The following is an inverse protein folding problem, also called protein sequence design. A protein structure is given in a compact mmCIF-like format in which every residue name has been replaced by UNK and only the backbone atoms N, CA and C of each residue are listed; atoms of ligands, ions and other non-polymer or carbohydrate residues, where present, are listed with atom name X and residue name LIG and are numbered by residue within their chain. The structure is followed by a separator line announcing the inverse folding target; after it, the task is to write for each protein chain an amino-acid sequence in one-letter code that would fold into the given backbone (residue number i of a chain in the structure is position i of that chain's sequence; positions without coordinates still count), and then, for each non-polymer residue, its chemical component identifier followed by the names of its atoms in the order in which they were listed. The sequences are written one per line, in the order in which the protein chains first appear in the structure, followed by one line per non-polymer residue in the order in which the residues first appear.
data_IF_702488852882
#
_entry.id   IF_702488852882
#
_cell.length_a   1.000
_cell.length_b   1.000
_cell.length_c   1.000
_cell.angle_alpha   90.00
_cell.angle_beta   90.00
_cell.angle_gamma   90.00
#
_symmetry.space_group_name_H-M   'P 1'
#
loop_
_entity.id
_entity.type
_entity.pdbx_description
1 polymer ?
#
# COMPACT_ATOMS: atom_id res chain seq x y z
N UNK A 1 4.79 -18.14 -10.13
CA UNK A 1 4.00 -17.12 -10.29
C UNK A 1 2.93 -16.57 -11.38
N UNK A 2 3.59 -17.06 -12.84
CA UNK A 2 2.42 -17.48 -13.70
C UNK A 2 1.17 -17.95 -13.40
N UNK A 3 2.09 -19.30 -13.58
CA UNK A 3 1.70 -20.46 -13.42
C UNK A 3 0.19 -20.52 -12.21
N UNK A 4 0.36 -19.52 -11.49
CA UNK A 4 -0.53 -19.34 -10.01
C UNK A 4 -1.38 -18.58 -10.04
N UNK A 5 -1.34 -18.15 -11.60
CA UNK A 5 -2.81 -16.59 -11.32
C UNK A 5 -2.14 -15.50 -11.25
N UNK A 6 -1.15 -15.24 -11.03
CA UNK A 6 -0.76 -13.83 -10.56
C UNK A 6 0.02 -13.19 -12.13
N UNK A 7 -0.09 -11.87 -12.13
CA UNK A 7 0.05 -11.11 -12.96
C UNK A 7 1.97 -10.78 -13.37
N UNK A 8 2.73 -11.80 -13.49
CA UNK A 8 4.31 -11.41 -13.05
C UNK A 8 4.50 -11.16 -14.66
N UNK A 9 5.86 -9.80 -14.23
CA UNK A 9 6.41 -9.61 -15.33
C UNK A 9 8.11 -9.43 -14.72
N UNK A 10 8.48 -9.94 -16.26
CA UNK A 10 10.18 -9.93 -15.30
C UNK A 10 10.79 -8.53 -16.55
N UNK A 11 11.55 -7.74 -15.20
CA UNK A 11 12.26 -6.85 -15.54
C UNK A 11 14.18 -7.13 -16.38
N UNK A 12 14.53 -7.60 -17.35
CA UNK A 12 15.71 -7.97 -17.96
C UNK A 12 16.40 -6.82 -18.53
N UNK A 13 15.67 -5.78 -18.82
CA UNK A 13 16.79 -4.87 -19.21
C UNK A 13 17.43 -4.13 -18.32
N UNK A 14 18.90 -3.72 -19.14
CA UNK A 14 19.89 -3.34 -19.02
C UNK A 14 20.23 -1.99 -17.77
N UNK A 15 19.14 -1.46 -17.34
CA UNK A 15 18.99 -0.62 -16.77
C UNK A 15 19.50 -0.66 -15.18
N UNK A 16 19.84 0.22 -14.14
CA UNK A 16 20.59 0.04 -12.93
C UNK A 16 19.44 -0.80 -12.38
N UNK A 17 19.88 -1.19 -11.37
CA UNK A 17 18.45 -2.12 -10.29
C UNK A 17 17.48 -0.79 -9.77
N UNK A 18 18.29 0.48 -9.21
CA UNK A 18 17.59 1.39 -8.35
C UNK A 18 16.50 2.73 -9.44
N UNK A 19 17.18 2.63 -10.88
CA UNK A 19 15.93 2.94 -12.27
C UNK A 19 15.16 2.48 -12.48
N UNK A 20 15.40 0.35 -12.45
CA UNK A 20 14.08 -0.04 -12.45
C UNK A 20 12.85 -0.25 -11.34
N UNK A 21 13.68 -0.05 -9.75
CA UNK A 21 12.68 -0.02 -8.95
C UNK A 21 11.94 1.27 -8.59
N UNK A 22 12.62 2.65 -9.12
CA UNK A 22 11.60 4.11 -8.84
C UNK A 22 10.85 3.62 -10.46
N UNK A 23 11.01 3.14 -11.28
CA UNK A 23 10.16 3.20 -12.84
C UNK A 23 8.87 2.56 -12.28
N UNK A 24 9.22 1.06 -11.78
CA UNK A 24 8.04 0.45 -10.99
C UNK A 24 7.16 0.74 -9.89
N UNK A 25 7.76 1.51 -9.15
CA UNK A 25 7.19 2.24 -8.04
C UNK A 25 6.12 3.25 -8.53
N UNK A 26 6.52 4.11 -9.56
CA UNK A 26 5.81 4.92 -10.75
C UNK A 26 4.81 4.42 -11.00
N UNK A 27 5.02 3.14 -11.60
CA UNK A 27 3.59 2.28 -12.07
C UNK A 27 2.95 1.76 -11.55
N UNK A 28 2.93 1.56 -10.15
CA UNK A 28 2.17 1.70 -9.04
C UNK A 28 2.29 0.33 -8.92
N UNK A 29 3.23 -0.52 -9.14
CA UNK A 29 3.22 -1.89 -8.77
C UNK A 29 3.56 -2.56 -7.19
N UNK A 30 2.73 -3.00 -6.58
CA UNK A 30 2.46 -3.10 -5.28
C UNK A 30 3.55 -4.09 -4.41
N UNK A 31 4.13 -5.26 -5.31
CA UNK A 31 5.24 -5.67 -4.98
C UNK A 31 6.22 -5.89 -5.93
N UNK A 32 7.29 -5.99 -5.63
CA UNK A 32 8.50 -6.31 -6.30
C UNK A 32 9.23 -7.87 -5.96
N UNK A 33 9.49 -8.61 -6.51
CA UNK A 33 10.65 -8.97 -6.07
C UNK A 33 12.29 -9.40 -6.67
N UNK A 34 13.13 -9.35 -5.26
CA UNK A 34 14.63 -9.35 -6.03
C UNK A 34 14.75 -10.80 -5.93
N UNK A 35 16.17 -11.03 -6.62
CA UNK A 35 16.83 -12.05 -6.65
C UNK A 35 18.43 -12.05 -7.05
N UNK A 36 19.39 -12.09 -6.25
CA UNK A 36 20.61 -11.98 -6.28
C UNK A 36 20.89 -13.62 -6.31
N UNK A 37 22.48 -13.65 -6.59
CA UNK A 37 23.01 -15.17 -6.71
C UNK A 37 23.10 -15.52 -5.21
N UNK A 38 23.18 -15.18 -3.93
CA UNK A 38 23.50 -15.02 -3.06
C UNK A 38 22.11 -15.46 -2.49
N UNK A 39 21.31 -15.23 -2.55
CA UNK A 39 19.40 -15.99 -2.82
C UNK A 39 19.41 -16.91 -3.18
N UNK A 40 19.28 -17.16 -4.36
CA UNK A 40 19.75 -18.42 -4.92
C UNK A 40 20.57 -19.46 -4.23
N UNK A 41 21.58 -19.19 -4.06
CA UNK A 41 21.79 -20.19 -3.10
C UNK A 41 21.49 -20.62 -1.71
N UNK A 42 20.82 -19.94 -1.27
CA UNK A 42 19.73 -19.80 -0.15
C UNK A 42 18.36 -20.16 -0.35
N UNK A 43 17.78 -20.47 -1.34
CA UNK A 43 16.89 -20.99 -2.31
C UNK A 43 15.84 -19.91 -1.37
N UNK A 44 16.13 -18.47 -1.44
CA UNK A 44 15.19 -17.39 -0.95
C UNK A 44 15.20 -16.46 -1.90
N UNK A 45 14.19 -15.38 -1.96
CA UNK A 45 13.81 -14.33 -2.72
C UNK A 45 13.56 -13.33 -1.99
N UNK A 46 13.84 -12.36 -1.98
CA UNK A 46 13.54 -10.89 -1.14
C UNK A 46 12.35 -10.05 -2.02
N UNK A 47 11.01 -10.05 -1.46
CA UNK A 47 9.83 -9.69 -1.62
C UNK A 47 9.77 -8.16 -1.29
N UNK A 48 10.05 -7.16 -1.76
CA UNK A 48 10.03 -5.91 -1.73
C UNK A 48 8.29 -5.02 -1.44
N UNK A 49 7.82 -4.76 -0.21
CA UNK A 49 6.34 -3.77 -0.24
C UNK A 49 6.43 -2.14 -1.26
N UNK A 50 5.63 -2.15 -1.69
CA UNK A 50 5.66 -1.10 -2.24
C UNK A 50 5.33 0.29 -1.45
N UNK A 51 4.47 -0.25 -0.56
CA UNK A 51 3.51 1.04 0.40
C UNK A 51 4.14 1.75 1.38
N UNK A 52 5.26 0.09 2.13
CA UNK A 52 6.20 0.23 3.38
C UNK A 52 7.51 0.66 3.04
N UNK A 53 7.84 0.08 1.67
CA UNK A 53 9.31 -0.55 1.23
C UNK A 53 10.06 -1.74 2.18
N UNK A 54 9.27 -1.84 3.28
CA UNK A 54 9.53 -3.28 3.82
C UNK A 54 10.46 -4.60 2.97
N UNK A 55 11.41 -4.87 3.39
CA UNK A 55 12.18 -6.22 2.31
C UNK A 55 11.34 -7.39 3.31
N UNK A 56 10.84 -8.59 3.01
CA UNK A 56 10.54 -9.70 3.33
C UNK A 56 11.50 -10.90 2.62
N UNK A 57 11.80 -11.44 3.32
CA UNK A 57 12.54 -12.23 2.56
C UNK A 57 11.90 -14.37 2.71
N UNK A 58 11.64 -14.80 1.91
CA UNK A 58 10.84 -15.44 1.35
C UNK A 58 11.73 -16.94 1.02
N UNK A 59 11.40 -17.96 0.89
CA UNK A 59 11.73 -19.22 0.09
C UNK A 59 10.79 -19.16 -1.03
N UNK A 60 11.64 -19.71 -1.76
CA UNK A 60 11.31 -20.15 -3.68
C UNK A 60 10.11 -21.14 -3.38
N UNK A 61 10.19 -21.75 -2.31
CA UNK A 61 8.92 -22.90 -2.51
C UNK A 61 8.02 -22.13 -2.27
N UNK A 62 7.93 -21.40 -0.94
CA UNK A 62 6.61 -20.96 -0.46
C UNK A 62 6.20 -19.83 -0.96
N UNK A 63 6.42 -19.21 -2.10
CA UNK A 63 6.69 -17.65 -2.47
C UNK A 63 5.29 -17.59 -3.36
N UNK A 64 4.76 -18.35 -3.69
CA UNK A 64 3.42 -18.37 -4.23
C UNK A 64 2.41 -17.84 -3.24
N UNK A 65 2.54 -18.72 -1.88
CA UNK A 65 1.46 -18.45 -0.91
C UNK A 65 1.62 -17.28 -0.40
N UNK A 66 2.90 -16.78 0.33
CA UNK A 66 3.52 -15.55 0.68
C UNK A 66 3.12 -14.57 0.39
N UNK A 67 3.11 -14.40 -1.28
CA UNK A 67 2.62 -13.70 -1.85
C UNK A 67 1.27 -13.00 -1.68
N UNK A 68 0.62 -14.41 -2.19
CA UNK A 68 -0.70 -13.88 -1.54
C UNK A 68 -1.29 -13.25 -0.42
N UNK A 69 -0.72 -13.53 0.43
CA UNK A 69 -0.66 -13.31 2.12
C UNK A 69 -0.45 -11.47 1.80
N UNK A 70 0.90 -11.45 1.50
CA UNK A 70 1.21 -9.67 1.54
C UNK A 70 0.61 -9.23 0.48
N UNK A 71 0.02 -9.35 -0.59
CA UNK A 71 -1.02 -8.57 -1.26
C UNK A 71 -2.09 -8.45 -0.57
N UNK A 72 -2.77 -9.12 0.11
CA UNK A 72 -3.99 -8.96 1.23
C UNK A 72 -3.56 -7.94 2.40
N UNK A 73 -2.49 -8.36 2.91
CA UNK A 73 -1.73 -7.34 3.85
C UNK A 73 -1.96 -6.11 3.54
N UNK A 74 -1.26 -6.18 2.26
CA UNK A 74 -1.56 -4.48 1.77
C UNK A 74 -2.05 -3.94 1.67
N UNK A 75 -3.34 -4.48 1.09
CA UNK A 75 -4.81 -4.15 0.66
C UNK A 75 -5.30 -3.49 1.76
N UNK A 76 -5.25 -4.41 2.90
CA UNK A 76 -5.67 -4.16 4.58
C UNK A 76 -5.18 -2.91 4.78
N UNK A 77 -3.98 -2.70 5.02
CA UNK A 77 -3.28 -1.87 5.67
C UNK A 77 -3.40 -0.26 5.01
N UNK A 78 -3.73 -0.14 3.46
CA UNK A 78 -4.05 0.64 3.08
C UNK A 78 -5.40 1.54 2.78
N UNK A 79 -6.27 0.16 3.19
CA UNK A 79 -7.37 0.87 3.39
C UNK A 79 -7.57 1.12 4.88
N UNK A 80 -7.19 0.22 6.25
CA UNK A 80 -7.35 1.11 7.46
C UNK A 80 -6.50 1.77 7.47
N UNK A 81 -5.28 2.60 6.74
CA UNK A 81 -4.61 3.67 6.96
C UNK A 81 -5.74 5.00 6.27
N UNK A 82 -6.52 5.06 5.06
CA UNK A 82 -7.20 5.84 4.43
C UNK A 82 -8.95 5.88 5.58
N UNK A 83 -9.20 4.55 5.75
CA UNK A 83 -10.11 4.74 6.88
C UNK A 83 -10.03 5.65 8.11
N UNK A 84 -9.01 5.79 8.70
CA UNK A 84 -8.25 6.27 9.88
C UNK A 84 -8.07 7.48 9.55
N UNK A 85 -7.43 7.93 8.42
CA UNK A 85 -7.87 9.42 8.02
C UNK A 85 -8.55 10.00 7.95
N UNK A 86 -9.66 9.51 6.99
CA UNK A 86 -10.96 9.93 6.60
C UNK A 86 -11.87 10.13 7.80
N UNK A 87 -11.73 8.88 8.97
CA UNK A 87 -12.54 9.22 10.32
C UNK A 87 -11.86 10.01 11.12
N UNK A 88 -10.76 10.29 10.88
CA UNK A 88 -10.04 11.99 11.64
C UNK A 88 -9.88 13.14 11.20
N UNK A 89 -11.04 13.43 10.10
CA UNK A 89 -11.52 14.67 9.05
C UNK A 89 -12.82 14.40 9.21
N UNK A 90 -13.20 13.96 9.68
CA UNK A 90 -15.13 13.72 10.03
C UNK A 90 -15.34 14.29 11.25
N UNK A 91 -16.10 15.61 11.61
CA UNK A 91 -16.67 16.12 12.96
C UNK A 91 -17.88 16.36 12.82
N UNK A 92 -18.38 16.37 14.21
CA UNK A 92 -20.09 16.79 14.42
C UNK A 92 -20.26 17.61 15.13
N UNK A 93 -21.27 18.51 14.32
CA UNK A 93 -21.38 19.66 14.99
C UNK A 93 -22.88 19.93 15.23
N UNK A 94 -23.60 20.20 16.28
CA UNK A 94 -25.08 20.93 16.58
C UNK A 94 -25.58 21.98 16.14
N UNK A 95 -24.59 23.21 16.33
CA UNK A 95 -24.59 24.62 15.88
C UNK A 95 -23.76 24.93 15.15
N UNK A 96 -24.19 26.41 14.78
CA UNK A 96 -23.73 26.82 13.59
C UNK A 96 -22.18 27.24 14.09
N UNK A 97 -22.09 27.98 15.19
CA UNK A 97 -20.70 28.05 15.74
C UNK A 97 -19.76 27.00 16.10
N UNK A 98 -20.45 25.76 16.49
CA UNK A 98 -19.47 24.91 16.97
C UNK A 98 -19.37 24.29 15.04
N UNK A 99 -19.37 24.09 14.21
CA UNK A 99 -19.84 24.16 12.86
C UNK A 99 -18.38 24.80 12.58
N UNK A 100 -18.35 26.27 12.54
CA UNK A 100 -17.61 27.20 12.23
C UNK A 100 -16.18 27.05 13.03
N UNK A 101 -16.32 26.76 14.26
CA UNK A 101 -14.58 26.26 14.85
C UNK A 101 -14.46 25.48 14.49
N UNK A 102 -15.37 24.25 14.18
CA UNK A 102 -14.61 22.75 13.36
C UNK A 102 -14.02 23.01 12.53
N UNK A 103 -15.00 23.62 11.55
CA UNK A 103 -13.88 24.18 10.00
C UNK A 103 -12.88 24.76 10.16
N UNK A 104 -12.90 25.85 11.51
CA UNK A 104 -11.17 26.15 11.47
C UNK A 104 -9.78 25.51 12.06
N UNK A 105 -10.39 24.83 13.07
CA UNK A 105 -9.53 23.84 13.25
C UNK A 105 -8.91 22.12 12.42
N UNK A 106 -9.97 21.83 11.99
CA UNK A 106 -9.81 20.83 11.26
C UNK A 106 -10.75 20.96 9.84
N UNK A 107 -9.33 20.97 8.66
CA UNK A 107 -10.31 20.99 7.46
C UNK A 107 -11.02 19.44 6.88
N UNK A 108 -12.25 19.73 7.06
CA UNK A 108 -12.56 18.13 6.88
C UNK A 108 -14.16 17.98 6.58
N UNK A 109 -14.60 17.32 6.82
CA UNK A 109 -16.52 17.10 7.02
C UNK A 109 -16.92 17.40 8.24
N UNK A 110 -17.79 18.54 7.98
CA UNK A 110 -18.68 18.14 9.51
C UNK A 110 -19.98 17.98 9.22
N UNK A 111 -20.36 16.60 9.98
CA UNK A 111 -21.89 16.45 10.35
C UNK A 111 -22.79 17.13 10.88
N UNK A 112 -23.81 17.44 10.26
CA UNK A 112 -24.64 18.53 11.06
C UNK A 112 -26.18 18.26 10.64
N UNK A 113 -26.65 18.66 11.35
CA UNK A 113 -28.44 18.31 11.55
C UNK A 113 -28.89 19.75 10.89
N UNK A 114 -29.66 19.13 10.05
CA UNK A 114 -30.41 20.02 8.38
C UNK A 114 -31.36 21.09 9.08
N UNK A 115 -31.11 22.00 9.47
CA UNK A 115 -32.41 23.04 9.97
C UNK A 115 -33.18 23.59 8.83
N UNK A 116 -34.22 23.40 8.43
CA UNK A 116 -35.25 23.91 7.52
C UNK A 116 -35.85 25.00 8.45
N UNK A 117 -35.25 26.25 7.58
CA UNK A 117 -36.37 27.37 7.70
C UNK A 117 -37.14 27.57 7.47
#
# INVERSE_FOLDING_TARGET
MKAAGYRAKIDDSEKSPGWKFSEQEILGIPTRIEIGPKDIEKNQVVVVRRDTCEKIVVSIDEITTKLGEILETIQKDMYEKAKAFLNSHIDTAVTMDEMVEKFKANRGFVKACWLWR
#
